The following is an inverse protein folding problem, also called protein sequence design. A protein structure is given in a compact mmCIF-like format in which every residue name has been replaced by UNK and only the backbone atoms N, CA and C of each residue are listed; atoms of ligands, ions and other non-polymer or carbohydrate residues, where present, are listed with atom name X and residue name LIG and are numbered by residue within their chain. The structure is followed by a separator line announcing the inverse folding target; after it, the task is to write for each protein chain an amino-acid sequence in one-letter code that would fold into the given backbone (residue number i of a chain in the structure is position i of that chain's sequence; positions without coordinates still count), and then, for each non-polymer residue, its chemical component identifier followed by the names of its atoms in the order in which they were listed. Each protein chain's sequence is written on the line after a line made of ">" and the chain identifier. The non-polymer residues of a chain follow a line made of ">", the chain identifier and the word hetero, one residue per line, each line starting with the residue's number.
data_IF_847219006883
#
_entry.id   IF_847219006883
#
_cell.length_a   1.000
_cell.length_b   1.000
_cell.length_c   1.000
_cell.angle_alpha   90.00
_cell.angle_beta   90.00
_cell.angle_gamma   90.00
#
_symmetry.space_group_name_H-M   'P 1'
#
loop_
_entity.id
_entity.type
_entity.pdbx_description
1 polymer ?
#
# COMPACT_ATOMS: atom_id res chain seq x y z
N UNK A 1 39.56 -16.95 3.44
CA UNK A 1 38.27 -17.05 2.12
C UNK A 1 37.47 -15.49 2.12
N UNK A 2 37.22 -15.56 1.11
CA UNK A 2 36.13 -13.97 0.82
C UNK A 2 36.01 -12.90 0.34
N UNK A 3 36.99 -12.65 -0.47
CA UNK A 3 36.84 -11.67 -1.40
C UNK A 3 36.52 -11.82 -3.03
N UNK A 4 35.43 -12.81 -3.23
CA UNK A 4 35.50 -13.19 -5.04
C UNK A 4 34.06 -13.11 -5.14
N UNK A 5 33.12 -12.19 -4.65
CA UNK A 5 31.65 -11.80 -5.03
C UNK A 5 31.81 -11.79 -6.35
N UNK A 6 30.78 -12.05 -7.54
CA UNK A 6 30.32 -12.52 -8.40
C UNK A 6 29.29 -11.30 -9.05
N UNK A 7 29.35 -10.07 -9.60
CA UNK A 7 28.15 -9.05 -9.75
C UNK A 7 26.99 -10.15 -11.14
N UNK A 8 26.34 -9.75 -10.93
CA UNK A 8 25.61 -10.33 -12.41
C UNK A 8 24.46 -9.27 -12.69
N UNK A 9 24.52 -8.74 -13.99
CA UNK A 9 23.27 -7.76 -14.17
C UNK A 9 22.81 -7.83 -15.54
N UNK A 10 21.66 -8.52 -15.61
CA UNK A 10 20.38 -8.05 -16.72
C UNK A 10 20.55 -6.97 -17.54
N UNK A 11 20.95 -7.33 -19.35
CA UNK A 11 21.07 -5.76 -19.94
C UNK A 11 19.87 -5.35 -20.97
N UNK A 12 18.83 -4.59 -20.62
CA UNK A 12 18.64 -4.21 -21.69
C UNK A 12 19.20 -3.45 -23.35
N UNK A 13 18.97 -4.22 -24.13
CA UNK A 13 19.92 -3.15 -25.62
C UNK A 13 19.44 -1.44 -25.52
N UNK A 14 18.74 -0.84 -24.63
CA UNK A 14 18.34 0.36 -24.37
C UNK A 14 19.87 0.88 -23.79
N UNK A 15 20.19 -0.21 -22.52
CA UNK A 15 20.96 0.35 -21.70
C UNK A 15 22.50 0.66 -21.85
N UNK A 16 22.75 -0.06 -23.02
CA UNK A 16 24.22 -0.38 -23.16
C UNK A 16 25.05 0.89 -23.61
N UNK A 17 24.56 2.19 -24.04
CA UNK A 17 25.33 3.14 -23.82
C UNK A 17 25.98 3.33 -22.14
N UNK A 18 24.79 3.25 -21.29
CA UNK A 18 25.47 3.70 -19.88
C UNK A 18 26.18 2.34 -19.33
N UNK A 19 25.94 1.49 -19.58
CA UNK A 19 27.44 0.40 -19.22
C UNK A 19 28.63 0.46 -19.42
N UNK A 20 28.67 1.30 -21.07
CA UNK A 20 29.89 1.40 -22.00
C UNK A 20 30.56 2.68 -20.99
N UNK A 21 29.87 4.12 -20.48
CA UNK A 21 30.25 4.94 -19.63
C UNK A 21 30.56 4.24 -18.55
N UNK A 22 30.13 3.42 -17.47
CA UNK A 22 30.34 2.98 -16.56
C UNK A 22 31.86 2.10 -16.32
N UNK A 23 31.94 1.17 -17.33
CA UNK A 23 33.13 0.61 -17.79
C UNK A 23 34.25 1.62 -17.75
N UNK A 24 33.92 2.31 -19.00
CA UNK A 24 35.10 3.51 -19.18
C UNK A 24 35.21 3.67 -17.74
N UNK A 25 34.82 4.21 -16.80
CA UNK A 25 35.31 5.29 -15.13
C UNK A 25 35.42 4.13 -14.56
N UNK A 26 35.24 2.44 -14.32
CA UNK A 26 35.52 1.96 -13.02
C UNK A 26 37.04 1.23 -13.83
N UNK A 27 37.28 0.86 -14.96
CA UNK A 27 38.71 0.51 -15.73
C UNK A 27 38.56 -0.92 -15.19
N UNK A 28 37.57 -2.05 -15.38
CA UNK A 28 37.10 -3.30 -14.86
C UNK A 28 36.71 -3.59 -15.96
N UNK A 29 37.84 -5.00 -16.77
CA UNK A 29 37.00 -5.45 -17.62
C UNK A 29 35.58 -6.47 -17.27
N UNK A 30 34.69 -6.00 -18.23
CA UNK A 30 33.16 -6.76 -18.16
C UNK A 30 33.30 -7.84 -19.28
N UNK A 31 33.03 -9.02 -19.09
CA UNK A 31 32.22 -10.24 -19.49
C UNK A 31 31.22 -9.98 -19.90
N UNK A 32 30.80 -9.74 -21.48
CA UNK A 32 29.23 -9.88 -22.19
C UNK A 32 29.23 -11.71 -22.52
N UNK A 33 27.88 -11.35 -21.83
CA UNK A 33 27.37 -13.11 -22.16
C UNK A 33 26.39 -12.60 -22.76
N UNK A 34 25.84 -13.84 -24.05
CA UNK A 34 24.50 -13.46 -24.88
C UNK A 34 23.78 -14.96 -24.23
N UNK A 35 22.51 -14.79 -23.72
CA UNK A 35 21.94 -15.77 -23.39
C UNK A 35 21.17 -16.65 -24.70
N UNK A 36 21.29 -17.70 -25.02
CA UNK A 36 20.85 -18.71 -26.41
C UNK A 36 19.39 -18.04 -26.35
N UNK A 37 18.64 -17.85 -27.30
CA UNK A 37 17.14 -17.55 -27.58
C UNK A 37 16.10 -18.87 -27.24
N UNK A 38 16.73 -19.98 -27.78
CA UNK A 38 16.35 -21.33 -27.46
C UNK A 38 16.03 -21.27 -25.85
N UNK A 39 16.51 -20.47 -25.12
CA UNK A 39 16.71 -20.57 -23.25
C UNK A 39 15.85 -19.59 -22.88
N UNK A 40 15.74 -18.90 -23.72
CA UNK A 40 14.67 -17.44 -23.86
C UNK A 40 13.15 -18.09 -24.16
N UNK A 41 12.83 -18.95 -24.67
CA UNK A 41 11.76 -19.27 -25.34
C UNK A 41 11.41 -20.43 -24.30
N UNK A 42 11.91 -21.60 -23.80
CA UNK A 42 11.77 -22.15 -23.07
C UNK A 42 11.66 -21.72 -21.93
N UNK A 43 11.84 -20.65 -21.55
CA UNK A 43 11.41 -19.89 -19.90
C UNK A 43 10.13 -18.94 -20.55
N UNK A 44 10.43 -18.58 -21.34
CA UNK A 44 8.76 -17.42 -21.20
C UNK A 44 7.53 -18.43 -21.54
N UNK A 45 7.98 -19.71 -22.10
CA UNK A 45 6.74 -20.92 -22.11
C UNK A 45 6.63 -21.43 -20.86
N UNK A 46 7.24 -21.23 -19.89
CA UNK A 46 7.11 -21.63 -18.28
C UNK A 46 6.79 -20.73 -17.80
N UNK A 47 6.98 -19.28 -17.88
CA UNK A 47 6.39 -18.13 -17.23
C UNK A 47 4.97 -17.94 -17.69
N UNK A 48 4.90 -18.28 -18.76
CA UNK A 48 3.66 -18.46 -19.36
C UNK A 48 2.00 -19.33 -18.80
N UNK A 49 2.99 -20.51 -18.57
CA UNK A 49 1.72 -21.35 -18.51
C UNK A 49 2.12 -20.87 -16.49
N UNK A 50 2.64 -20.93 -16.09
CA UNK A 50 2.31 -20.55 -14.42
C UNK A 50 1.56 -19.57 -14.22
N UNK A 51 1.25 -18.56 -15.55
CA UNK A 51 0.65 -17.30 -15.26
C UNK A 51 -0.71 -17.38 -14.48
N UNK A 52 -1.65 -18.35 -15.73
CA UNK A 52 -2.72 -18.95 -14.72
C UNK A 52 -3.30 -19.37 -13.32
N UNK A 53 -2.17 -20.17 -13.25
CA UNK A 53 -2.11 -21.14 -11.77
C UNK A 53 -2.09 -19.66 -11.14
N UNK A 54 -1.28 -18.68 -10.94
CA UNK A 54 -0.78 -17.03 -10.11
C UNK A 54 -2.29 -16.86 -10.29
N UNK A 55 -3.12 -16.49 -11.47
CA UNK A 55 -4.04 -15.03 -11.45
C UNK A 55 -5.37 -16.62 -10.79
N UNK A 56 -5.22 -17.51 -10.84
CA UNK A 56 -6.33 -18.33 -10.09
C UNK A 56 -6.23 -18.19 -8.17
N UNK A 57 -4.87 -18.22 -8.09
CA UNK A 57 -4.31 -18.38 -6.38
C UNK A 57 -4.94 -16.86 -6.31
N UNK A 58 -4.34 -15.82 -6.70
CA UNK A 58 -4.87 -14.11 -6.39
C UNK A 58 -6.32 -13.99 -6.05
N UNK A 59 -6.97 -14.93 -7.17
CA UNK A 59 -8.44 -15.16 -6.81
C UNK A 59 -8.84 -15.30 -5.97
N UNK A 60 -8.45 -16.80 -5.54
CA UNK A 60 -8.91 -17.73 -4.62
C UNK A 60 -8.21 -17.16 -3.13
N UNK A 61 -7.32 -16.27 -3.04
CA UNK A 61 -6.84 -15.25 -1.59
C UNK A 61 -7.88 -14.27 -1.75
N UNK A 62 -8.59 -13.30 -2.94
CA UNK A 62 -9.36 -12.86 -2.56
C UNK A 62 -10.42 -13.25 -1.72
N UNK A 63 -10.94 -13.95 -2.43
CA UNK A 63 -12.08 -14.35 -1.63
C UNK A 63 -12.04 -15.30 -0.23
N UNK A 64 -11.01 -16.00 -0.26
CA UNK A 64 -11.41 -16.51 1.59
C UNK A 64 -10.59 -15.40 2.43
N UNK A 65 -10.52 -14.08 2.02
CA UNK A 65 -9.49 -12.31 2.64
C UNK A 65 -11.05 -12.41 2.87
N UNK A 66 -12.14 -12.38 1.69
CA UNK A 66 -13.15 -11.77 2.45
C UNK A 66 -14.49 -12.44 2.97
N UNK A 67 -13.94 -13.55 3.00
CA UNK A 67 -14.78 -15.01 3.97
C UNK A 67 -14.72 -14.79 5.90
N UNK A 68 -12.90 -14.33 5.50
CA UNK A 68 -12.38 -14.55 7.02
C UNK A 68 -13.15 -13.45 7.41
N UNK A 69 -12.89 -11.83 7.16
CA UNK A 69 -13.86 -11.02 7.39
C UNK A 69 -15.01 -10.92 7.65
N UNK A 70 -16.11 -11.23 6.87
CA UNK A 70 -17.51 -12.06 7.11
C UNK A 70 -17.22 -12.84 8.34
N UNK A 71 -16.56 -13.74 8.53
CA UNK A 71 -16.48 -14.85 9.24
C UNK A 71 -16.15 -14.16 10.79
N UNK A 72 -15.36 -13.40 11.04
CA UNK A 72 -14.62 -12.47 11.83
C UNK A 72 -15.65 -11.48 12.38
N UNK A 73 -16.71 -10.96 11.66
CA UNK A 73 -18.07 -10.04 11.83
C UNK A 73 -19.03 -10.74 12.71
N UNK A 74 -19.29 -11.99 12.18
CA UNK A 74 -20.54 -12.55 12.61
C UNK A 74 -19.87 -13.63 13.72
N UNK A 75 -18.45 -14.04 14.19
CA UNK A 75 -18.53 -14.34 15.09
C UNK A 75 -18.02 -13.13 16.22
N UNK A 76 -17.49 -11.81 15.76
CA UNK A 76 -18.25 -10.71 16.46
C UNK A 76 -19.72 -10.31 17.31
N UNK A 77 -20.26 -10.46 16.07
CA UNK A 77 -21.94 -9.90 16.27
C UNK A 77 -22.57 -11.29 17.06
N UNK A 78 -21.91 -12.25 17.34
CA UNK A 78 -22.49 -13.83 18.23
C UNK A 78 -21.89 -13.25 19.98
N UNK A 79 -20.79 -13.28 19.57
CA UNK A 79 -19.98 -12.36 20.77
C UNK A 79 -20.50 -11.68 21.78
N UNK A 80 -20.81 -10.00 20.65
CA UNK A 80 -21.87 -9.29 21.19
C UNK A 80 -23.36 -9.28 22.15
N UNK A 81 -23.92 -10.67 21.24
CA UNK A 81 -25.31 -10.61 22.08
C UNK A 81 -25.31 -11.75 23.15
N UNK A 82 -24.33 -12.58 23.09
CA UNK A 82 -24.21 -13.58 24.35
C UNK A 82 -23.80 -13.08 25.30
N UNK A 83 -22.54 -11.86 25.40
CA UNK A 83 -21.50 -11.11 26.36
C UNK A 83 -22.14 -9.90 26.38
N UNK A 84 -23.41 -8.96 26.10
CA UNK A 84 -23.41 -7.90 25.75
C UNK A 84 -23.42 -7.34 27.22
N UNK A 85 -24.12 -7.68 28.30
CA UNK A 85 -24.08 -7.13 29.39
C UNK A 85 -22.65 -7.13 30.36
N UNK A 86 -21.72 -8.31 29.99
CA UNK A 86 -20.55 -8.46 30.66
C UNK A 86 -19.51 -7.58 29.87
N UNK A 87 -19.65 -7.39 28.69
CA UNK A 87 -18.83 -6.21 27.24
C UNK A 87 -18.99 -4.61 27.78
N UNK A 88 -20.48 -4.29 28.13
CA UNK A 88 -20.42 -3.23 28.77
C UNK A 88 -20.57 -2.72 30.38
N UNK A 89 -20.19 -3.70 30.93
CA UNK A 89 -19.76 -3.38 32.27
C UNK A 89 -18.13 -3.25 32.61
N UNK A 90 -17.35 -4.06 31.60
CA UNK A 90 -16.53 -3.93 31.86
C UNK A 90 -15.30 -2.47 31.11
N UNK A 91 -14.28 -1.88 31.86
CA UNK A 91 -13.87 -0.72 31.22
C UNK A 91 -13.00 -0.68 29.85
N UNK A 92 -13.69 0.03 29.31
CA UNK A 92 -12.52 0.49 27.72
C UNK A 92 -11.35 0.37 28.63
N UNK A 93 -10.31 -0.91 27.56
CA UNK A 93 -8.89 -0.98 27.86
C UNK A 93 -7.98 0.41 27.05
N UNK A 94 -7.16 0.86 28.02
CA UNK A 94 -6.23 2.31 27.94
C UNK A 94 -4.87 1.12 27.49
N UNK A 95 -4.26 1.94 26.92
CA UNK A 95 -3.16 1.90 26.48
C UNK A 95 -2.37 3.21 26.24
N UNK A 96 -1.08 3.38 27.04
CA UNK A 96 -0.50 4.64 27.82
C UNK A 96 -1.15 5.87 27.93
N UNK A 97 -2.83 6.03 27.64
CA UNK A 97 -3.17 7.44 27.91
C UNK A 97 -4.72 6.96 28.64
N UNK A 98 -5.24 7.69 29.62
CA UNK A 98 -5.92 7.27 30.06
C UNK A 98 -7.50 7.26 29.35
N UNK A 99 -8.53 7.27 29.94
CA UNK A 99 -9.69 7.59 28.66
C UNK A 99 -10.49 9.03 29.32
N UNK A 100 -9.92 9.34 30.06
CA UNK A 100 -10.13 10.73 30.23
C UNK A 100 -9.41 11.79 28.94
N UNK A 101 -8.07 11.32 29.16
CA UNK A 101 -6.93 12.17 28.50
C UNK A 101 -7.82 12.11 26.35
N UNK A 102 -7.60 10.35 26.38
CA UNK A 102 -8.77 9.98 24.86
C UNK A 102 -9.62 10.73 24.75
N UNK A 103 -10.37 11.36 25.39
CA UNK A 103 -11.72 11.39 25.33
C UNK A 103 -11.70 13.17 25.12
N UNK A 104 -10.65 13.47 26.07
CA UNK A 104 -10.37 15.56 25.73
C UNK A 104 -9.54 14.97 24.11
N UNK A 105 -8.56 14.67 23.61
CA UNK A 105 -8.61 14.64 22.39
C UNK A 105 -9.15 14.13 21.69
N UNK A 106 -10.11 13.62 21.76
CA UNK A 106 -11.32 13.45 20.62
C UNK A 106 -12.33 14.43 20.28
N UNK A 107 -12.54 15.25 21.77
CA UNK A 107 -13.01 16.06 21.49
C UNK A 107 -12.47 17.27 20.87
N UNK A 108 -11.30 17.43 21.26
CA UNK A 108 -10.48 18.46 20.85
C UNK A 108 -10.23 18.37 18.72
N UNK A 109 -10.25 17.07 18.77
CA UNK A 109 -10.25 16.93 17.07
C UNK A 109 -11.05 17.44 16.27
N UNK A 110 -12.82 17.18 16.97
CA UNK A 110 -13.75 17.12 16.29
C UNK A 110 -14.00 18.36 16.66
N UNK A 111 -13.84 19.39 17.55
CA UNK A 111 -14.03 20.44 17.24
C UNK A 111 -13.02 21.76 16.27
N UNK A 112 -11.90 21.38 16.29
CA UNK A 112 -10.72 21.35 14.91
C UNK A 112 -11.13 20.87 13.62
N UNK A 113 -12.18 19.64 14.07
CA UNK A 113 -12.48 19.42 12.33
C UNK A 113 -13.58 20.25 11.82
N UNK A 114 -14.88 20.64 12.59
CA UNK A 114 -15.76 21.62 12.39
C UNK A 114 -15.55 22.66 12.18
N UNK A 115 -14.32 23.09 13.20
CA UNK A 115 -14.16 24.83 12.59
C UNK A 115 -13.65 25.29 11.24
N UNK A 116 -12.75 23.80 10.64
CA UNK A 116 -11.56 23.54 9.72
C UNK A 116 -13.08 23.85 8.49
N UNK A 117 -14.22 22.80 8.94
CA UNK A 117 -15.19 22.69 7.76
C UNK A 117 -15.73 24.10 7.28
N UNK A 118 -16.64 24.95 8.46
CA UNK A 118 -16.77 26.17 8.61
C UNK A 118 -15.89 26.70 7.87
N UNK A 119 -14.54 27.43 8.13
CA UNK A 119 -13.90 28.23 7.61
C UNK A 119 -13.59 28.04 5.86
N UNK A 120 -13.77 26.73 5.74
CA UNK A 120 -14.01 26.29 3.77
C UNK A 120 -14.96 26.65 3.20
N UNK A 121 -16.41 26.69 4.03
CA UNK A 121 -17.63 26.73 3.61
C UNK A 121 -17.84 28.38 3.55
N UNK A 122 -17.33 29.23 4.05
CA UNK A 122 -17.60 30.41 4.24
C UNK A 122 -16.43 31.22 3.06
N UNK A 123 -15.15 30.60 2.81
CA UNK A 123 -14.15 31.16 1.97
C UNK A 123 -14.74 30.69 0.91
N UNK A 124 -15.41 29.50 0.34
CA UNK A 124 -15.98 29.09 -0.82
C UNK A 124 -17.63 29.95 -1.24
N UNK A 125 -18.23 30.59 -0.16
CA UNK A 125 -18.97 31.52 -0.29
C UNK A 125 -18.33 32.91 -0.81
N UNK A 126 -17.99 33.61 -0.44
CA UNK A 126 -16.72 34.72 -0.51
C UNK A 126 -16.59 34.28 -1.98
N UNK A 127 -15.70 33.17 -2.43
CA UNK A 127 -15.12 33.15 -3.64
C UNK A 127 -16.34 33.10 -4.76
N UNK A 128 -17.35 32.29 -4.24
CA UNK A 128 -18.82 32.76 -5.34
C UNK A 128 -19.22 34.09 -5.59
N UNK A 129 -19.40 34.69 -4.31
CA UNK A 129 -19.58 35.97 -4.54
C UNK A 129 -19.59 37.39 -5.47
N UNK A 130 -17.87 37.14 -5.07
CA UNK A 130 -16.44 37.71 -5.66
C UNK A 130 -16.91 37.44 -7.31
N UNK A 131 -17.12 36.46 -7.76
CA UNK A 131 -17.15 35.29 -9.32
C UNK A 131 -18.23 36.32 -10.03
N UNK A 132 -19.91 36.41 -9.08
CA UNK A 132 -20.82 37.14 -9.19
C UNK A 132 -20.72 38.72 -9.36
N UNK A 133 -19.47 39.20 -8.81
CA UNK A 133 -19.75 40.48 -8.70
C UNK A 133 -18.58 41.01 -10.08
N UNK A 134 -17.80 39.98 -10.63
CA UNK A 134 -17.06 40.32 -11.85
C UNK A 134 -17.61 40.19 -13.02
N UNK A 135 -18.70 39.78 -12.76
CA UNK A 135 -19.92 39.37 -14.37
C UNK A 135 -21.06 40.21 -14.35
N UNK A 136 -21.00 41.35 -13.87
CA UNK A 136 -22.06 42.35 -13.51
C UNK A 136 -20.59 44.23 -14.68
#
# INVERSE_FOLDING_TARGET
>A
AGRGGRAVTFLDPSNRALIKQIVKHSGKKLKQRIVADETIDKWTEAIAAMAEDIAKIMLEEKQERILQKAEMEALRAENLVEHHNEIMARPAKTWFQSKKDKKQTQDAAREEYEDRRKGISSNNKRKKQEERDKKK
#
